data_IF_820281458918
#
_entry.id   IF_820281458918
#
_cell.length_a   1.000
_cell.length_b   1.000
_cell.length_c   1.000
_cell.angle_alpha   90.00
_cell.angle_beta   90.00
_cell.angle_gamma   90.00
#
_symmetry.space_group_name_H-M   'P 1'
#
loop_
_entity.id
_entity.type
_entity.pdbx_description
1 polymer ?
#
# COMPACT_ATOMS: atom_id res chain seq x y z
N UNK A 1 14.56 7.33 8.45
CA UNK A 1 15.26 6.71 6.71
C UNK A 1 14.09 6.13 6.73
N UNK A 2 13.96 6.00 4.75
CA UNK A 2 12.99 5.05 3.91
C UNK A 2 13.53 4.01 3.27
N UNK A 3 13.35 2.69 3.66
CA UNK A 3 13.89 1.35 2.23
C UNK A 3 12.74 1.18 1.74
N UNK A 4 13.06 1.00 0.76
CA UNK A 4 11.99 0.62 0.00
C UNK A 4 12.34 -0.26 -0.97
N UNK A 5 11.13 -1.66 -0.77
CA UNK A 5 11.57 -3.03 -1.11
C UNK A 5 10.46 -3.53 -2.34
N UNK A 6 10.87 -3.45 -3.40
CA UNK A 6 9.80 -4.34 -4.25
C UNK A 6 9.81 -5.54 -4.09
N UNK A 7 8.63 -5.97 -4.07
CA UNK A 7 8.19 -7.93 -3.66
C UNK A 7 6.73 -8.19 -4.14
N UNK A 8 6.17 -9.40 -4.08
CA UNK A 8 5.33 -9.79 -4.49
C UNK A 8 5.19 -10.27 -5.84
N UNK A 9 3.98 -11.16 -6.13
CA UNK A 9 3.86 -12.11 -6.83
C UNK A 9 3.61 -11.52 -8.44
N UNK A 10 3.31 -12.47 -9.38
CA UNK A 10 2.47 -12.06 -10.54
C UNK A 10 4.05 -11.60 -11.21
N UNK A 11 5.20 -11.28 -11.17
CA UNK A 11 5.96 -10.91 -11.94
C UNK A 11 6.95 -11.73 -13.06
N UNK A 12 6.77 -12.99 -12.12
CA UNK A 12 7.44 -14.54 -13.08
C UNK A 12 9.18 -14.31 -12.63
N UNK A 13 9.84 -13.17 -11.68
CA UNK A 13 10.78 -13.14 -10.89
C UNK A 13 11.66 -14.23 -10.57
N UNK A 14 10.80 -15.42 -10.34
CA UNK A 14 10.93 -16.45 -9.21
C UNK A 14 10.85 -16.54 -7.60
N UNK A 15 11.36 -17.14 -6.80
CA UNK A 15 10.57 -17.14 -5.09
C UNK A 15 11.55 -16.36 -4.52
N UNK A 16 12.83 -16.06 -5.06
CA UNK A 16 13.91 -14.66 -4.49
C UNK A 16 13.45 -13.11 -4.55
N UNK A 17 12.89 -13.22 -5.65
CA UNK A 17 12.26 -11.76 -6.14
C UNK A 17 10.86 -11.29 -5.66
N UNK A 18 9.71 -12.64 -5.53
CA UNK A 18 8.66 -12.55 -5.52
C UNK A 18 8.15 -12.59 -3.87
N UNK A 19 8.63 -13.10 -2.83
CA UNK A 19 8.24 -13.24 -1.84
C UNK A 19 7.84 -11.78 -0.89
N UNK A 20 6.72 -12.10 -0.04
CA UNK A 20 5.87 -11.47 0.87
C UNK A 20 6.61 -11.63 1.93
N UNK A 21 7.66 -10.47 2.54
CA UNK A 21 8.14 -10.31 3.52
C UNK A 21 7.59 -9.18 5.07
N UNK A 22 6.42 -9.14 4.86
CA UNK A 22 6.69 -7.86 5.56
C UNK A 22 6.43 -8.03 6.77
N UNK A 23 5.76 -9.75 6.83
CA UNK A 23 6.19 -10.19 8.33
C UNK A 23 7.04 -10.76 9.16
N UNK A 24 8.59 -10.07 8.29
CA UNK A 24 9.87 -10.38 8.71
C UNK A 24 9.67 -9.18 10.00
N UNK A 25 9.42 -7.94 9.31
CA UNK A 25 9.55 -7.00 10.10
C UNK A 25 8.65 -6.80 11.16
N UNK A 26 7.45 -6.95 11.57
CA UNK A 26 6.55 -6.91 12.27
C UNK A 26 6.80 -7.10 13.62
N UNK A 27 8.09 -7.80 14.29
CA UNK A 27 8.31 -8.08 15.47
C UNK A 27 9.34 -7.11 15.69
N UNK A 28 10.26 -6.10 15.12
CA UNK A 28 10.94 -5.08 15.30
C UNK A 28 10.15 -4.23 15.47
N UNK A 29 10.42 -4.02 17.05
CA UNK A 29 9.60 -2.53 18.27
C UNK A 29 10.45 -0.98 17.10
N UNK A 30 9.45 -0.22 16.81
CA UNK A 30 10.66 0.98 15.95
C UNK A 30 10.49 0.72 14.97
N UNK A 31 10.08 0.16 13.78
CA UNK A 31 9.74 -0.12 12.71
C UNK A 31 8.76 0.34 11.81
N UNK A 32 8.64 1.13 10.99
CA UNK A 32 7.30 1.76 10.69
C UNK A 32 6.82 0.53 9.28
N UNK A 33 6.05 0.16 8.63
CA UNK A 33 5.81 -0.88 7.62
C UNK A 33 4.73 0.02 6.89
N UNK A 34 5.01 -0.01 5.66
CA UNK A 34 3.99 0.96 4.88
C UNK A 34 4.05 0.26 3.69
N UNK A 35 2.30 -0.30 3.43
CA UNK A 35 2.54 -1.62 2.08
C UNK A 35 0.95 -0.57 1.37
N UNK A 36 1.56 0.32 0.75
CA UNK A 36 0.25 1.39 -0.45
C UNK A 36 -0.68 0.44 -1.30
N UNK A 37 -1.91 0.48 -1.01
CA UNK A 37 -2.90 -0.63 -2.01
C UNK A 37 -3.22 0.59 -3.62
N UNK A 38 -2.88 1.70 -3.55
CA UNK A 38 -3.38 2.55 -4.62
C UNK A 38 -2.68 3.57 -4.82
N UNK A 39 -2.55 4.78 -6.21
CA UNK A 39 -1.20 5.86 -6.72
C UNK A 39 -1.60 6.69 -5.64
N UNK A 40 -2.42 7.08 -5.05
CA UNK A 40 -2.83 8.17 -3.81
C UNK A 40 -2.33 7.56 -2.37
N UNK A 41 -2.31 6.49 -2.17
CA UNK A 41 -1.68 5.86 -0.78
C UNK A 41 0.12 5.66 -1.21
N UNK A 42 0.05 5.50 -2.25
CA UNK A 42 1.83 5.38 -2.80
C UNK A 42 2.94 6.65 -2.41
N UNK A 43 1.82 7.93 -2.84
CA UNK A 43 2.17 8.92 -3.24
C UNK A 43 2.47 9.92 -1.70
N UNK A 44 1.28 9.64 -1.09
CA UNK A 44 0.79 10.28 0.47
C UNK A 44 1.94 9.61 1.54
N UNK A 45 1.99 8.36 2.20
CA UNK A 45 2.29 7.32 2.68
C UNK A 45 4.36 8.03 1.78
N UNK A 46 4.58 7.44 1.09
CA UNK A 46 6.01 8.14 0.97
C UNK A 46 6.72 9.65 0.96
N UNK A 47 5.56 10.19 0.93
CA UNK A 47 5.73 11.64 1.68
C UNK A 47 6.42 11.72 3.26
N UNK A 48 5.15 11.04 3.84
CA UNK A 48 4.57 10.99 5.29
C UNK A 48 6.21 10.40 6.07
N UNK A 49 6.38 9.08 4.77
CA UNK A 49 7.71 8.21 5.32
C UNK A 49 8.87 9.48 5.90
N UNK A 50 9.40 9.72 4.57
CA UNK A 50 10.01 10.47 4.09
C UNK A 50 10.39 11.48 5.19
N UNK A 51 9.23 12.18 5.78
CA UNK A 51 9.27 13.31 7.01
C UNK A 51 9.10 12.75 8.33
N UNK A 52 9.19 11.82 8.83
CA UNK A 52 8.89 10.92 9.76
C UNK A 52 10.73 10.53 10.31
N UNK A 53 11.52 10.74 11.18
CA UNK A 53 12.50 10.44 12.27
C UNK A 53 12.51 8.82 12.42
N UNK A 54 11.99 8.11 12.41
CA UNK A 54 11.80 6.97 12.36
C UNK A 54 12.42 5.92 11.23
N UNK A 55 13.20 4.58 11.06
CA UNK A 55 13.33 4.04 10.22
C UNK A 55 11.53 3.53 9.28
N UNK A 56 11.54 3.63 8.60
CA UNK A 56 10.88 3.09 7.51
C UNK A 56 10.75 2.02 6.71
N UNK A 57 10.02 0.60 6.43
CA UNK A 57 10.22 -0.08 5.32
C UNK A 57 8.54 -0.19 4.79
N UNK A 58 9.26 0.55 3.42
CA UNK A 58 8.04 0.95 2.53
C UNK A 58 8.24 -0.08 1.06
N UNK A 59 7.00 -0.90 1.39
CA UNK A 59 6.47 -1.86 0.43
C UNK A 59 6.10 -1.59 -0.90
N UNK A 60 6.83 -2.53 -1.42
CA UNK A 60 5.77 -1.84 -2.75
C UNK A 60 5.67 -3.27 -3.98
N UNK A 61 3.99 -3.52 -3.70
CA UNK A 61 3.79 -4.66 -4.64
C UNK A 61 4.34 -4.75 -6.21
N UNK A 62 5.45 -5.58 -6.76
CA UNK A 62 5.69 -5.29 -8.46
C UNK A 62 4.22 -5.42 -9.03
N UNK A 63 3.49 -6.25 -9.22
CA UNK A 63 2.01 -6.12 -9.63
C UNK A 63 1.55 -5.51 -9.84
N UNK A 64 1.36 -3.97 -8.98
CA UNK A 64 0.71 -2.96 -9.01
C UNK A 64 1.88 -1.56 -9.48
N UNK A 65 3.12 -2.11 -10.09
CA UNK A 65 3.87 -1.20 -10.53
C UNK A 65 3.32 -0.98 -11.82
N UNK A 66 2.04 0.26 -12.39
CA UNK A 66 1.42 0.54 -14.24
C UNK A 66 2.28 -0.19 -14.86
N UNK A 67 2.01 -1.60 -14.70
CA UNK A 67 2.15 -2.44 -15.59
C UNK A 67 0.50 -3.17 -16.34
N UNK A 68 0.71 -2.88 -17.38
CA UNK A 68 0.18 -3.04 -18.56
C UNK A 68 -1.40 -4.20 -18.07
N UNK A 69 -1.93 -3.70 -18.08
CA UNK A 69 -3.42 -4.40 -17.81
C UNK A 69 -3.23 -6.25 -18.18
N UNK A 70 -3.63 -7.25 -17.39
CA UNK A 70 -3.20 -8.75 -18.04
C UNK A 70 -2.19 -9.14 -17.35
N UNK A 71 -1.27 -8.60 -16.99
CA UNK A 71 0.18 -9.03 -16.84
C UNK A 71 -0.19 -9.71 -15.06
N UNK A 72 -0.98 -8.88 -14.21
CA UNK A 72 -0.78 -8.79 -12.52
C UNK A 72 -2.33 -10.58 -12.45
N UNK A 73 -3.52 -9.85 -13.43
CA UNK A 73 -4.62 -10.94 -12.75
C UNK A 73 -5.56 -9.64 -11.80
N UNK A 74 -4.70 -8.50 -11.38
CA UNK A 74 -5.54 -8.23 -10.32
C UNK A 74 -6.25 -6.97 -10.61
N UNK A 75 -7.08 -6.91 -12.11
CA UNK A 75 -7.66 -5.79 -12.67
C UNK A 75 -7.34 -4.87 -13.25
N UNK A 76 -8.22 -3.68 -13.92
CA UNK A 76 -7.18 -2.90 -14.87
C UNK A 76 -6.47 -1.75 -14.40
N UNK A 77 -6.03 -1.31 -15.09
CA UNK A 77 -5.14 -0.30 -14.48
C UNK A 77 -5.48 0.86 -13.57
N UNK A 78 -5.16 1.04 -12.13
CA UNK A 78 -5.87 2.39 -11.85
C UNK A 78 -5.53 3.58 -12.52
N UNK A 79 -6.19 4.22 -13.14
CA UNK A 79 -5.95 5.90 -13.46
C UNK A 79 -6.24 6.32 -12.37
N UNK A 80 -5.58 7.26 -11.63
CA UNK A 80 -6.07 8.42 -10.44
C UNK A 80 -4.90 9.08 -10.56
N UNK A 81 -5.78 10.58 -10.47
CA UNK A 81 -4.41 11.80 -10.51
C UNK A 81 -4.99 11.75 -9.07
N UNK A 82 -3.34 12.23 -9.22
CA UNK A 82 -2.57 12.47 -7.40
C UNK A 82 -2.66 13.36 -6.88
N UNK A 83 -3.23 13.85 -5.76
CA UNK A 83 -3.57 15.28 -5.02
C UNK A 83 -1.77 15.30 -3.91
N UNK A 84 -1.34 16.05 -4.62
CA UNK A 84 0.41 16.42 -4.22
C UNK A 84 0.36 17.45 -2.87
N UNK A 85 -0.53 18.21 -2.63
CA UNK A 85 -1.10 19.43 -2.12
C UNK A 85 -1.39 19.43 -0.67
N UNK A 86 -2.25 17.86 -0.43
CA UNK A 86 -2.79 17.31 0.96
C UNK A 86 -2.11 16.76 2.18
N UNK A 87 -1.12 16.16 1.78
CA UNK A 87 -0.19 15.47 2.47
C UNK A 87 0.49 16.32 2.80
N UNK A 88 1.43 17.69 2.13
CA UNK A 88 1.92 18.89 2.22
C UNK A 88 1.84 19.58 3.67
N UNK A 89 0.74 19.99 3.16
CA UNK A 89 -0.15 21.22 4.10
C UNK A 89 -0.58 20.39 5.68
N UNK A 90 -0.60 18.69 5.68
CA UNK A 90 -0.62 18.08 7.05
C UNK A 90 0.75 18.10 7.92
N UNK A 91 1.95 17.69 6.22
CA UNK A 91 3.16 17.78 7.66
C UNK A 91 4.39 18.96 7.55
N UNK A 92 3.25 20.31 7.14
CA UNK A 92 3.63 21.42 7.64
C UNK A 92 3.24 22.30 8.89
N UNK A 93 1.87 21.17 9.03
CA UNK A 93 0.83 22.00 10.65
C UNK A 93 1.27 20.96 11.37
N UNK A 94 2.58 19.70 10.98
CA UNK A 94 3.07 18.54 12.36
C UNK A 94 2.29 17.70 12.52
N UNK A 95 0.72 17.39 11.59
CA UNK A 95 -0.17 16.40 11.66
C UNK A 95 0.65 14.92 10.98
N UNK A 96 0.00 14.01 11.16
CA UNK A 96 -0.07 12.81 10.40
C UNK A 96 -1.01 12.82 9.16
N UNK A 97 -1.23 12.53 8.14
CA UNK A 97 -1.78 12.75 7.21
C UNK A 97 -2.88 11.30 7.16
N UNK A 98 -1.90 10.28 6.84
CA UNK A 98 -2.34 8.30 6.53
C UNK A 98 -1.81 7.55 7.61
N UNK A 99 -0.64 7.79 7.79
CA UNK A 99 0.27 6.58 8.42
C UNK A 99 -0.37 7.01 10.09
N UNK A 100 -0.87 5.70 10.17
CA UNK A 100 -1.75 4.65 11.90
C UNK A 100 -2.51 4.99 11.73
N UNK A 101 -3.11 5.70 10.38
CA UNK A 101 -4.83 5.80 10.03
C UNK A 101 -5.16 4.28 8.69
N UNK A 102 -6.42 3.53 9.28
CA UNK A 102 -6.78 2.72 8.50
C UNK A 102 -8.08 3.87 7.86
N UNK A 103 -7.77 3.45 6.20
CA UNK A 103 -8.99 3.74 5.53
C UNK A 103 -9.81 3.10 5.32
N UNK A 104 -10.83 3.27 5.32
CA UNK A 104 -12.54 2.40 4.65
C UNK A 104 -12.63 2.64 3.19
N UNK A 105 -12.55 1.33 2.68
CA UNK A 105 -12.37 1.49 1.02
C UNK A 105 -13.40 1.25 0.82
N UNK A 106 -14.53 0.62 1.31
CA UNK A 106 -15.84 0.11 1.56
C UNK A 106 -16.53 0.05 2.56
N UNK A 107 -17.95 0.51 2.93
CA UNK A 107 -18.36 0.55 4.39
C UNK A 107 -19.57 -0.69 3.77
N UNK A 108 -19.95 -1.64 4.92
CA UNK A 108 -20.92 -2.65 5.51
C UNK A 108 -21.52 -3.05 6.69
N UNK A 109 -21.79 -3.48 7.08
CA UNK A 109 -22.18 -4.32 8.56
C UNK A 109 -22.35 -5.91 9.03
N UNK A 110 -22.04 -6.48 7.84
CA UNK A 110 -22.15 -8.06 8.18
C UNK A 110 -20.34 -8.29 8.22
N UNK A 111 -19.66 -8.73 7.52
CA UNK A 111 -18.11 -8.82 8.23
C UNK A 111 -17.42 -7.54 7.61
N UNK A 112 -16.14 -7.43 8.49
CA UNK A 112 -14.95 -6.63 8.22
C UNK A 112 -13.75 -7.16 7.71
N UNK A 113 -13.55 -6.76 6.47
CA UNK A 113 -12.13 -7.41 5.78
C UNK A 113 -10.66 -6.45 6.06
N UNK A 114 -9.86 -6.76 7.01
CA UNK A 114 -8.64 -6.29 7.10
C UNK A 114 -7.26 -6.84 6.19
N UNK A 115 -6.90 -5.73 5.42
CA UNK A 115 -6.43 -5.97 4.21
C UNK A 115 -4.81 -4.93 3.87
N UNK A 116 -4.31 -4.97 3.09
CA UNK A 116 -3.33 -3.67 2.03
C UNK A 116 -2.58 -4.69 1.03
N UNK A 117 -2.27 -3.60 0.76
CA UNK A 117 -1.19 -3.83 -0.62
C UNK A 117 -2.24 -4.10 -2.29
N UNK A 118 -1.80 -5.51 -2.90
CA UNK A 118 -2.88 -5.94 -3.80
C UNK A 118 -3.49 -6.37 -3.11
N UNK A 119 -3.58 -6.78 -2.14
CA UNK A 119 -5.24 -8.12 -1.74
C UNK A 119 -6.28 -6.98 -0.94
N UNK A 120 -5.70 -5.89 -0.98
CA UNK A 120 -7.41 -4.52 -1.32
C UNK A 120 -8.01 -4.93 -2.23
N UNK A 121 -7.51 -5.27 -3.95
CA UNK A 121 -8.44 -5.21 -5.02
C UNK A 121 -9.03 -6.61 -4.77
N UNK A 122 -7.88 -7.86 -4.37
CA UNK A 122 -8.33 -8.82 -4.62
C UNK A 122 -9.61 -8.88 -3.16
N UNK A 123 -9.88 -8.52 -2.12
CA UNK A 123 -11.17 -8.40 -1.47
C UNK A 123 -12.17 -7.54 -1.48
N UNK A 124 -11.89 -6.46 -2.59
CA UNK A 124 -13.12 -5.88 -2.83
C UNK A 124 -13.53 -6.64 -4.29
N UNK A 125 -12.81 -7.30 -4.98
CA UNK A 125 -13.55 -8.18 -6.01
C UNK A 125 -14.47 -9.67 -5.44
N UNK A 126 -13.94 -9.74 -3.70
CA UNK A 126 -14.56 -10.73 -3.28
C UNK A 126 -16.03 -10.11 -2.61
N UNK A 127 -15.63 -8.96 -2.48
CA UNK A 127 -17.24 -8.14 -1.82
C UNK A 127 -18.15 -8.02 -3.11
N UNK A 128 -17.66 -7.47 -4.04
CA UNK A 128 -18.60 -7.68 -4.98
C UNK A 128 -19.28 -8.28 -5.42
N UNK A 129 -18.86 -9.62 -5.63
CA UNK A 129 -19.50 -11.48 -5.63
C UNK A 129 -20.05 -11.37 -4.21
N UNK A 130 -19.87 -11.25 -3.50
CA UNK A 130 -20.85 -11.57 -2.22
C UNK A 130 -21.88 -10.44 -2.06
N UNK A 131 -22.48 -9.64 -2.53
CA UNK A 131 -23.61 -8.26 -2.57
C UNK A 131 -24.36 -8.98 -3.99
#
# INVERSE_FOLDING_TARGET
>A
MVVRIPLGAKTRSGPFHANMIESWFLNDPGLVIVFPSNPQDAYDLLVEAAALPDPVVYLEHLGMYGLRGGMTGWGDRIHMQVDTESVAKAIESGDTYKLGKANIVRGGSDATIVTWGAMVHVAMKAAETLS
#
